data_IF_630579551495
#
_entry.id   IF_630579551495
#
_cell.length_a   1.000
_cell.length_b   1.000
_cell.length_c   1.000
_cell.angle_alpha   90.00
_cell.angle_beta   90.00
_cell.angle_gamma   90.00
#
_symmetry.space_group_name_H-M   'P 1'
#
loop_
_entity.id
_entity.type
_entity.pdbx_description
1 polymer ?
#
# COMPACT_ATOMS: atom_id res chain seq x y z
N UNK A 1 -13.65 15.12 -11.38
CA UNK A 1 -12.22 14.64 -11.67
C UNK A 1 -11.96 14.26 -12.89
N UNK A 2 -11.23 14.60 -13.48
CA UNK A 2 -10.67 14.00 -15.26
C UNK A 2 -10.08 12.92 -14.94
N UNK A 3 -10.57 11.62 -15.88
CA UNK A 3 -9.63 10.83 -15.94
C UNK A 3 -7.36 11.02 -15.91
N UNK A 4 -7.59 11.75 -16.64
CA UNK A 4 -6.10 12.41 -16.71
C UNK A 4 -5.81 12.28 -14.84
N UNK A 5 -6.72 13.03 -14.36
CA UNK A 5 -6.04 13.57 -12.94
C UNK A 5 -6.50 12.16 -12.38
N UNK A 6 -7.19 11.49 -12.22
CA UNK A 6 -7.27 9.96 -12.08
C UNK A 6 -6.34 9.03 -11.86
N UNK A 7 -5.59 9.13 -12.97
CA UNK A 7 -4.25 8.24 -13.28
C UNK A 7 -3.28 8.81 -13.02
N UNK A 8 -3.25 10.01 -12.94
CA UNK A 8 -2.08 10.63 -12.27
C UNK A 8 -1.69 10.29 -10.41
N UNK A 9 -3.11 10.27 -9.89
CA UNK A 9 -3.28 9.73 -8.44
C UNK A 9 -2.98 8.33 -8.11
N UNK A 10 -3.52 7.61 -9.18
CA UNK A 10 -2.86 6.50 -9.49
C UNK A 10 -1.73 5.85 -9.29
N UNK A 11 -1.17 6.70 -10.15
CA UNK A 11 0.42 6.56 -10.47
C UNK A 11 1.08 6.94 -8.86
N UNK A 12 0.90 8.11 -8.62
CA UNK A 12 1.29 8.50 -7.25
C UNK A 12 1.14 7.41 -6.05
N UNK A 13 -0.08 6.84 -5.91
CA UNK A 13 -0.55 6.20 -4.68
C UNK A 13 0.31 4.58 -5.42
N UNK A 14 0.34 4.25 -6.71
CA UNK A 14 1.24 3.08 -6.84
C UNK A 14 2.76 3.34 -6.52
N UNK A 15 3.28 4.30 -6.42
CA UNK A 15 4.74 4.83 -6.38
C UNK A 15 4.58 5.19 -4.60
N UNK A 16 3.79 5.09 -4.09
CA UNK A 16 3.85 5.18 -2.74
C UNK A 16 4.02 4.08 -1.97
N UNK A 17 2.88 3.27 -2.61
CA UNK A 17 2.73 1.77 -2.39
C UNK A 17 4.21 1.19 -2.54
N UNK A 18 4.83 1.00 -3.38
CA UNK A 18 6.11 0.51 -4.03
C UNK A 18 7.35 1.50 -3.31
N UNK A 19 7.22 2.23 -2.85
CA UNK A 19 8.47 2.97 -2.21
C UNK A 19 8.18 2.62 -0.41
N UNK A 20 6.77 2.84 0.61
CA UNK A 20 6.70 1.81 1.51
C UNK A 20 6.72 0.73 2.00
N UNK A 21 6.55 -0.80 0.91
CA UNK A 21 7.23 -2.19 0.27
C UNK A 21 8.57 -2.11 0.92
N UNK A 22 9.41 -1.16 -0.48
CA UNK A 22 10.49 -1.54 -0.02
C UNK A 22 11.53 -0.88 1.65
N UNK A 23 10.59 0.31 1.94
CA UNK A 23 11.24 0.51 3.32
C UNK A 23 10.93 -0.63 4.32
N UNK A 24 9.47 -1.10 4.02
CA UNK A 24 9.56 -2.47 4.95
C UNK A 24 10.51 -3.29 4.66
N UNK A 25 10.31 -3.83 3.55
CA UNK A 25 11.24 -5.20 3.34
C UNK A 25 12.88 -4.89 3.66
N UNK A 26 13.61 -3.74 3.54
CA UNK A 26 14.43 -3.22 4.21
C UNK A 26 14.83 -3.24 5.39
N UNK A 27 13.68 -2.79 6.34
CA UNK A 27 13.50 -2.33 7.38
C UNK A 27 13.60 -4.07 8.24
N UNK A 28 12.85 -5.33 7.45
CA UNK A 28 12.82 -6.58 8.08
C UNK A 28 14.32 -7.58 7.86
N UNK A 29 15.20 -7.22 6.63
CA UNK A 29 15.89 -7.49 6.48
C UNK A 29 17.05 -7.10 7.13
N UNK A 30 17.18 -5.83 7.54
CA UNK A 30 17.83 -4.68 8.26
C UNK A 30 18.12 -5.50 9.78
N UNK A 31 17.08 -5.80 10.67
CA UNK A 31 16.63 -6.47 11.57
C UNK A 31 17.33 -8.03 11.37
N UNK A 32 16.81 -8.85 10.35
CA UNK A 32 17.30 -10.10 10.47
C UNK A 32 18.87 -10.10 10.60
N UNK A 33 19.53 -9.13 9.56
CA UNK A 33 21.36 -9.49 9.57
C UNK A 33 21.85 -9.34 10.85
N UNK A 34 20.84 -8.54 11.87
CA UNK A 34 21.61 -7.86 13.35
C UNK A 34 21.27 -10.09 13.91
N UNK A 35 20.43 -10.79 13.40
CA UNK A 35 20.16 -12.34 14.13
C UNK A 35 20.76 -13.44 13.19
N UNK A 36 21.57 -12.80 12.49
CA UNK A 36 22.55 -14.18 11.73
C UNK A 36 23.48 -14.60 13.13
N UNK A 37 23.48 -15.83 13.04
CA UNK A 37 24.72 -16.63 13.84
C UNK A 37 25.49 -16.57 13.08
N UNK A 38 27.12 -16.83 14.02
CA UNK A 38 28.42 -17.11 12.72
C UNK A 38 28.71 -17.97 11.40
N UNK A 39 27.19 -18.96 11.32
CA UNK A 39 27.28 -19.48 9.94
C UNK A 39 26.79 -18.85 9.17
N UNK A 40 25.89 -17.29 9.19
CA UNK A 40 25.42 -16.81 8.35
C UNK A 40 23.67 -17.06 8.11
N UNK A 41 23.48 -18.23 9.10
CA UNK A 41 22.26 -18.45 8.82
C UNK A 41 21.38 -17.79 9.77
N UNK A 42 19.85 -17.34 9.66
CA UNK A 42 18.92 -17.02 10.42
C UNK A 42 18.75 -17.71 11.54
N UNK A 43 19.28 -17.39 13.08
CA UNK A 43 19.34 -18.27 14.47
C UNK A 43 17.90 -17.61 15.04
N UNK A 44 16.50 -18.31 14.64
CA UNK A 44 15.10 -18.14 14.75
C UNK A 44 14.80 -18.37 15.95
N UNK A 45 15.81 -19.00 16.76
CA UNK A 45 15.63 -18.93 18.34
C UNK A 45 16.42 -17.49 19.29
N UNK A 46 17.09 -16.84 18.09
CA UNK A 46 18.20 -16.14 19.21
C UNK A 46 17.04 -14.74 19.37
N UNK A 47 16.03 -14.76 18.56
CA UNK A 47 15.00 -13.79 19.29
C UNK A 47 13.95 -14.09 20.45
N UNK A 48 14.64 -15.20 21.17
CA UNK A 48 14.28 -15.77 22.20
C UNK A 48 15.22 -15.02 23.40
N UNK A 49 16.53 -14.68 22.78
CA UNK A 49 17.61 -13.51 24.07
C UNK A 49 17.36 -12.24 23.48
N UNK A 50 17.29 -11.73 24.63
CA UNK A 50 16.97 -10.41 24.55
C UNK A 50 18.13 -9.42 24.00
N UNK A 51 19.16 -9.47 23.96
CA UNK A 51 20.41 -8.71 23.25
C UNK A 51 19.87 -9.11 21.74
N UNK A 52 19.75 -10.27 20.96
CA UNK A 52 18.86 -10.43 19.54
C UNK A 52 17.66 -9.32 19.72
N UNK A 53 17.08 -9.31 20.39
CA UNK A 53 15.50 -8.88 20.07
C UNK A 53 16.24 -7.23 19.55
N UNK A 54 16.99 -6.61 20.88
CA UNK A 54 17.14 -5.37 20.87
C UNK A 54 17.84 -5.04 19.74
N UNK A 55 19.01 -5.37 19.32
CA UNK A 55 19.58 -5.74 18.05
C UNK A 55 18.83 -5.33 17.12
N UNK A 56 17.57 -6.38 16.74
CA UNK A 56 16.48 -6.32 15.92
C UNK A 56 15.89 -5.09 15.82
N UNK A 57 15.28 -5.01 16.76
CA UNK A 57 14.34 -3.58 17.03
C UNK A 57 15.55 -2.50 16.82
N UNK A 58 16.43 -2.29 16.97
CA UNK A 58 17.38 -1.16 16.54
C UNK A 58 17.50 -1.22 15.75
N UNK A 59 18.00 -1.96 14.49
CA UNK A 59 18.44 -1.91 13.18
C UNK A 59 16.97 -1.39 12.31
N UNK A 60 15.83 -1.78 12.36
CA UNK A 60 14.62 -1.94 12.09
C UNK A 60 13.92 -0.44 12.68
N UNK A 61 14.29 0.24 13.57
CA UNK A 61 13.66 1.09 14.58
C UNK A 61 14.97 2.34 13.40
N UNK A 62 15.45 2.51 13.33
CA UNK A 62 16.76 3.28 12.10
C UNK A 62 16.17 3.36 10.56
N UNK A 63 16.39 1.89 10.49
CA UNK A 63 15.64 2.03 9.16
C UNK A 63 14.59 2.62 8.92
N UNK A 64 13.47 2.29 9.56
CA UNK A 64 11.79 2.98 9.32
C UNK A 64 11.93 4.66 9.53
N UNK A 65 13.07 4.93 10.75
CA UNK A 65 12.70 6.40 11.09
C UNK A 65 13.15 7.22 10.48
N UNK A 66 14.79 6.67 9.27
CA UNK A 66 15.23 7.35 8.09
C UNK A 66 13.93 7.66 7.09
N UNK A 67 13.00 6.62 6.86
CA UNK A 67 12.17 6.39 5.88
C UNK A 67 11.14 7.78 6.24
N UNK A 68 10.76 7.71 7.54
CA UNK A 68 10.10 8.96 7.81
C UNK A 68 10.55 9.69 7.89
N UNK A 69 11.28 9.79 8.08
CA UNK A 69 12.10 11.84 8.11
C UNK A 69 12.02 12.06 6.67
N UNK A 70 12.62 11.10 5.41
CA UNK A 70 12.81 10.94 4.16
C UNK A 70 11.23 11.42 3.52
N UNK A 71 10.78 10.78 4.02
CA UNK A 71 9.13 10.80 3.19
C UNK A 71 8.58 12.03 3.73
N UNK A 72 8.50 12.59 5.38
CA UNK A 72 8.12 13.30 5.52
C UNK A 72 8.84 15.54 5.27
N UNK A 73 9.73 15.12 5.50
CA UNK A 73 11.04 16.27 5.74
C UNK A 73 10.52 16.48 7.06
N UNK A 74 11.08 15.66 8.18
CA UNK A 74 11.06 15.75 9.07
C UNK A 74 12.60 15.83 9.78
N UNK A 75 12.62 16.55 10.62
CA UNK A 75 14.26 17.14 11.33
C UNK A 75 14.55 16.18 12.02
N UNK A 76 15.91 15.64 12.00
CA UNK A 76 16.72 14.89 12.93
C UNK A 76 16.16 14.74 14.50
N UNK A 77 16.05 13.87 15.50
CA UNK A 77 15.24 14.05 16.87
C UNK A 77 14.07 14.73 17.07
N UNK A 78 13.26 14.88 16.05
CA UNK A 78 11.57 15.13 16.12
C UNK A 78 11.17 14.07 16.75
N UNK A 79 11.43 12.95 16.10
CA UNK A 79 11.24 11.19 16.41
C UNK A 79 11.72 10.60 17.69
N UNK A 80 12.15 11.67 18.41
CA UNK A 80 12.40 11.38 20.14
C UNK A 80 11.12 11.15 20.61
N UNK A 81 10.10 11.96 20.70
CA UNK A 81 8.55 11.80 20.94
C UNK A 81 7.89 10.55 20.74
N UNK A 82 8.28 9.29 21.58
CA UNK A 82 7.29 8.26 21.27
C UNK A 82 5.74 8.12 20.96
N UNK A 83 5.01 9.53 21.02
CA UNK A 83 3.43 9.44 20.78
C UNK A 83 3.79 10.01 19.02
N UNK A 84 4.20 10.78 19.10
CA UNK A 84 4.69 11.59 17.62
C UNK A 84 5.36 10.39 16.50
N UNK A 85 6.33 9.23 16.76
CA UNK A 85 6.84 8.47 16.47
C UNK A 85 6.22 7.42 15.93
N UNK A 86 4.93 7.01 17.01
CA UNK A 86 4.22 5.97 17.05
C UNK A 86 2.93 6.59 15.72
N UNK A 87 2.82 7.92 15.72
CA UNK A 87 2.07 8.37 14.68
C UNK A 87 2.83 8.03 13.32
N UNK A 88 4.19 8.97 13.11
CA UNK A 88 4.16 8.78 12.30
C UNK A 88 4.44 7.29 11.39
N UNK A 89 5.00 6.22 11.80
CA UNK A 89 5.28 5.09 11.38
C UNK A 89 4.06 4.27 11.40
N UNK A 90 2.50 4.68 11.91
CA UNK A 90 1.51 3.99 11.57
C UNK A 90 1.39 4.69 10.28
N UNK A 91 1.38 6.08 10.09
CA UNK A 91 1.07 6.85 9.21
C UNK A 91 2.25 6.37 7.50
N UNK A 92 3.01 5.79 8.23
CA UNK A 92 4.19 5.50 6.81
C UNK A 92 3.79 3.65 6.30
N UNK A 93 3.68 3.01 7.59
CA UNK A 93 3.45 1.72 7.52
C UNK A 93 2.29 1.00 7.97
N UNK A 94 1.12 1.62 8.46
CA UNK A 94 0.44 1.01 9.48
C UNK A 94 0.29 0.47 10.85
N UNK A 95 1.48 0.09 11.13
CA UNK A 95 1.62 -0.38 12.41
C UNK A 95 2.57 0.66 13.09
N UNK A 96 2.10 1.25 14.53
CA UNK A 96 2.89 2.29 15.16
C UNK A 96 4.50 1.54 16.08
N UNK A 97 4.96 2.41 16.58
CA UNK A 97 6.13 2.01 16.93
C UNK A 97 6.01 1.01 18.15
N UNK A 98 5.42 1.40 18.91
CA UNK A 98 4.68 0.20 20.22
C UNK A 98 4.04 -0.73 19.73
N UNK A 99 3.52 -1.09 19.20
CA UNK A 99 2.91 -2.35 18.54
C UNK A 99 3.83 -3.08 17.56
N UNK A 100 5.27 -2.67 16.99
CA UNK A 100 5.94 -2.99 16.80
C UNK A 100 6.85 -3.83 17.76
N UNK A 101 7.09 -2.86 18.57
CA UNK A 101 7.73 -3.45 20.02
C UNK A 101 7.19 -4.59 20.83
N UNK A 102 5.84 -4.36 20.56
CA UNK A 102 5.00 -5.54 21.47
C UNK A 102 5.15 -7.12 20.67
N UNK A 103 4.90 -6.90 19.56
CA UNK A 103 5.05 -7.94 18.30
C UNK A 103 6.58 -8.39 18.71
N UNK A 104 7.02 -8.04 18.45
CA UNK A 104 9.04 -8.40 18.61
C UNK A 104 9.15 -8.89 19.84
N UNK A 105 8.66 -8.40 21.17
CA UNK A 105 9.00 -8.60 22.17
C UNK A 105 7.91 -10.05 22.85
N UNK A 106 6.65 -9.89 22.24
CA UNK A 106 5.75 -10.94 22.03
C UNK A 106 6.48 -12.13 21.19
N UNK A 107 7.08 -12.35 20.62
CA UNK A 107 7.58 -13.32 20.01
C UNK A 107 8.97 -14.39 20.95
N UNK A 108 9.37 -13.75 21.96
CA UNK A 108 9.83 -14.41 23.22
C UNK A 108 8.76 -15.89 23.66
N UNK A 109 7.84 -15.44 23.36
CA UNK A 109 6.75 -16.78 24.39
C UNK A 109 5.95 -17.09 23.72
N UNK A 110 5.08 -16.51 22.44
CA UNK A 110 3.83 -17.11 21.54
C UNK A 110 4.39 -17.35 20.01
N UNK A 111 5.12 -16.72 19.36
CA UNK A 111 5.11 -16.76 17.81
C UNK A 111 6.73 -17.45 17.64
N UNK A 112 6.85 -17.85 16.58
CA UNK A 112 8.20 -17.92 15.93
C UNK A 112 8.53 -17.05 14.87
N UNK A 113 9.87 -16.68 14.80
CA UNK A 113 10.06 -15.49 14.13
C UNK A 113 9.45 -14.71 12.70
N UNK A 114 8.98 -16.23 11.91
CA UNK A 114 8.23 -15.81 10.67
C UNK A 114 6.89 -15.74 11.11
N UNK A 115 5.81 -16.00 12.61
CA UNK A 115 5.09 -15.47 12.81
C UNK A 115 4.86 -14.47 13.37
N UNK A 116 5.69 -14.01 13.77
CA UNK A 116 6.11 -12.07 14.51
C UNK A 116 5.86 -10.86 12.76
N UNK A 117 6.81 -11.73 12.02
CA UNK A 117 7.14 -11.01 11.05
C UNK A 117 5.92 -10.88 9.88
N UNK A 118 5.23 -12.18 10.09
CA UNK A 118 3.65 -11.96 9.45
C UNK A 118 2.73 -11.18 9.80
N UNK A 119 2.59 -11.30 11.64
CA UNK A 119 1.69 -9.98 11.88
C UNK A 119 2.18 -8.47 11.95
N UNK A 120 3.57 -8.80 10.98
CA UNK A 120 3.88 -6.71 10.69
C UNK A 120 3.72 -6.85 9.57
N UNK A 121 3.33 -7.86 8.29
CA UNK A 121 2.67 -8.17 6.97
C UNK A 121 1.55 -7.55 6.94
N UNK A 122 0.56 -8.21 8.12
CA UNK A 122 -1.54 -7.96 7.66
C UNK A 122 -1.15 -5.82 7.76
N UNK A 123 -1.03 -5.39 8.93
CA UNK A 123 -1.73 -3.82 9.05
C UNK A 123 -0.78 -3.30 7.40
N UNK A 124 0.41 -3.75 7.69
CA UNK A 124 1.04 -2.92 6.17
C UNK A 124 0.37 -3.43 5.16
N UNK A 125 0.29 -4.25 4.90
CA UNK A 125 -1.35 -4.86 3.75
C UNK A 125 -2.26 -4.26 3.68
N UNK A 126 -3.09 -3.55 4.58
CA UNK A 126 -4.51 -3.09 5.23
C UNK A 126 -3.98 -1.46 4.65
N UNK A 127 -3.02 -1.00 5.24
CA UNK A 127 -2.51 0.06 4.89
C UNK A 127 -2.39 0.64 3.66
N UNK A 128 -2.09 -0.14 2.66
CA UNK A 128 -1.79 0.30 1.35
C UNK A 128 -2.53 0.03 0.40
N UNK A 129 -3.74 -0.90 1.01
CA UNK A 129 -4.94 -0.62 0.67
C UNK A 129 -5.56 0.23 0.17
N UNK A 130 -5.60 0.94 2.04
CA UNK A 130 -6.28 1.82 1.96
C UNK A 130 -5.59 3.02 1.12
N UNK A 131 -3.79 3.37 0.90
CA UNK A 131 -3.77 4.54 0.06
C UNK A 131 -3.93 4.29 -1.36
N UNK A 132 -3.89 2.78 -1.98
CA UNK A 132 -4.67 2.29 -3.55
C UNK A 132 -6.40 3.22 -3.06
N UNK A 133 -7.00 3.04 -2.21
CA UNK A 133 -8.78 3.07 -2.58
C UNK A 133 -8.51 4.87 -1.73
N UNK A 134 -7.74 5.34 -1.09
CA UNK A 134 -8.11 7.11 -1.52
C UNK A 134 -7.46 7.43 -2.33
N UNK A 135 -6.69 7.16 -3.32
CA UNK A 135 -6.58 7.78 -4.49
C UNK A 135 -7.20 7.26 -5.61
N UNK A 136 -8.52 6.33 -5.69
CA UNK A 136 -9.10 5.88 -6.46
C UNK A 136 -10.68 6.30 -6.57
N UNK A 137 -11.14 7.23 -5.19
CA UNK A 137 -12.67 7.24 -5.11
C UNK A 137 -12.75 8.80 -5.74
N UNK A 138 -12.24 9.55 -6.78
CA UNK A 138 -11.82 10.95 -7.14
C UNK A 138 -13.14 11.42 -7.39
N UNK A 139 -13.97 9.92 -8.57
CA UNK A 139 -14.96 10.36 -9.32
C UNK A 139 -15.88 10.79 -8.97
N UNK A 140 -16.84 11.71 -9.76
CA UNK A 140 -18.02 12.34 -9.29
C UNK A 140 -19.59 12.16 -10.30
N UNK A 141 -20.64 12.28 -10.27
CA UNK A 141 -21.48 11.36 -11.22
C UNK A 141 -21.51 12.65 -12.65
N UNK A 142 -20.76 13.78 -12.37
CA UNK A 142 -20.76 14.65 -13.75
C UNK A 142 -19.13 14.07 -14.49
N UNK A 143 -18.20 13.10 -13.85
CA UNK A 143 -17.66 12.63 -14.61
C UNK A 143 -17.56 11.47 -16.00
N UNK A 144 -18.48 11.41 -16.11
CA UNK A 144 -19.28 9.91 -16.78
C UNK A 144 -18.54 10.22 -18.44
N UNK A 145 -18.82 11.40 -18.51
CA UNK A 145 -18.58 11.79 -20.21
C UNK A 145 -17.42 11.83 -20.58
N UNK A 146 -16.42 12.35 -19.57
CA UNK A 146 -14.82 12.61 -19.50
C UNK A 146 -14.45 10.97 -19.24
N UNK A 147 -14.89 9.67 -18.90
CA UNK A 147 -14.67 8.45 -18.67
C UNK A 147 -14.94 7.52 -20.37
N UNK A 148 -15.89 8.36 -20.94
CA UNK A 148 -16.31 7.89 -22.04
C UNK A 148 -15.85 8.60 -23.29
N UNK A 149 -15.10 9.27 -23.42
CA UNK A 149 -14.05 10.27 -24.08
C UNK A 149 -12.60 9.65 -24.03
N UNK A 150 -12.31 9.34 -23.18
CA UNK A 150 -10.82 8.29 -22.60
C UNK A 150 -11.28 6.75 -23.20
N UNK A 151 -12.28 6.03 -22.72
CA UNK A 151 -12.58 4.92 -23.48
C UNK A 151 -13.21 5.05 -25.15
N UNK A 152 -13.56 6.36 -25.73
CA UNK A 152 -13.66 6.32 -26.84
C UNK A 152 -12.26 6.75 -27.89
N UNK A 153 -11.04 7.07 -26.99
CA UNK A 153 -9.91 7.50 -27.40
C UNK A 153 -9.10 5.76 -28.37
N UNK A 154 -9.40 4.78 -27.85
CA UNK A 154 -9.41 3.98 -28.57
C UNK A 154 -10.10 3.00 -28.97
N UNK A 155 -9.38 2.37 -30.20
CA UNK A 155 -10.29 1.98 -31.44
C UNK A 155 -10.71 0.95 -31.25
N UNK A 156 -10.01 -0.02 -29.88
CA UNK A 156 -10.66 -1.48 -29.48
C UNK A 156 -12.51 -1.18 -28.83
N UNK A 157 -12.20 -0.04 -28.49
CA UNK A 157 -13.37 0.06 -27.48
C UNK A 157 -14.92 0.76 -28.55
N UNK A 158 -14.78 1.12 -29.82
CA UNK A 158 -15.69 1.57 -30.74
C UNK A 158 -16.99 0.40 -30.34
N UNK A 159 -16.77 -1.05 -30.74
CA UNK A 159 -18.33 -1.35 -30.60
C UNK A 159 -18.04 -1.52 -28.71
N UNK A 160 -17.78 -1.36 -28.10
CA UNK A 160 -18.40 -1.23 -26.77
C UNK A 160 -19.16 -0.32 -25.95
N UNK A 161 -18.40 1.70 -26.69
CA UNK A 161 -18.84 2.67 -25.88
C UNK A 161 -20.43 2.85 -26.18
N UNK A 162 -20.88 2.59 -27.49
CA UNK A 162 -22.72 3.04 -28.06
C UNK A 162 -23.29 2.08 -26.87
N UNK A 163 -22.98 0.93 -26.46
CA UNK A 163 -23.26 0.25 -25.17
C UNK A 163 -23.52 0.92 -23.85
N UNK A 164 -23.22 1.95 -23.94
CA UNK A 164 -22.64 2.31 -22.25
C UNK A 164 -23.77 3.51 -22.00
N UNK A 165 -24.55 3.54 -20.94
CA UNK A 165 -25.01 4.82 -20.37
C UNK A 165 -24.63 5.40 -19.63
N UNK A 166 -23.76 6.58 -20.38
CA UNK A 166 -23.18 7.15 -19.54
C UNK A 166 -24.05 8.26 -18.30
N UNK A 167 -25.53 8.56 -18.80
CA UNK A 167 -25.89 9.03 -17.90
C UNK A 167 -26.63 8.25 -16.10
N UNK A 168 -25.89 6.99 -16.42
CA UNK A 168 -26.04 5.70 -15.29
C UNK A 168 -25.00 5.44 -14.46
N UNK A 169 -23.41 6.28 -15.36
CA UNK A 169 -22.36 6.54 -15.02
C UNK A 169 -22.36 7.52 -13.49
N UNK A 170 -23.39 7.53 -12.40
CA UNK A 170 -23.24 8.21 -11.14
C UNK A 170 -22.43 7.93 -10.32
N UNK A 171 -21.90 6.23 -10.33
CA UNK A 171 -21.17 5.74 -8.82
C UNK A 171 -19.65 6.19 -9.43
N UNK A 172 -18.81 6.68 -8.90
CA UNK A 172 -17.46 6.79 -9.16
C UNK A 172 -16.96 5.40 -9.25
N UNK A 173 -17.21 4.10 -8.54
CA UNK A 173 -16.60 2.55 -8.74
C UNK A 173 -16.89 2.13 -10.10
N UNK A 174 -17.97 2.57 -10.33
CA UNK A 174 -18.38 1.91 -12.08
C UNK A 174 -17.73 2.70 -12.93
N UNK A 175 -17.02 3.75 -12.92
CA UNK A 175 -16.41 4.43 -13.65
C UNK A 175 -14.94 4.05 -13.59
N UNK A 176 -14.34 4.02 -12.37
CA UNK A 176 -13.08 3.07 -12.06
C UNK A 176 -12.97 2.01 -12.47
N UNK A 177 -13.68 1.12 -12.82
CA UNK A 177 -13.64 -0.02 -13.24
C UNK A 177 -13.66 -0.22 -14.41
N UNK A 178 -14.47 0.96 -15.47
CA UNK A 178 -14.16 0.81 -16.64
C UNK A 178 -12.55 1.30 -17.05
N UNK A 179 -12.08 2.47 -16.48
CA UNK A 179 -10.84 2.78 -16.54
C UNK A 179 -10.01 1.73 -16.02
N UNK A 180 -10.13 0.99 -15.52
CA UNK A 180 -8.98 -0.40 -14.81
C UNK A 180 -9.43 -1.49 -15.95
N UNK A 181 -10.54 -1.99 -16.59
CA UNK A 181 -10.61 -3.04 -17.54
C UNK A 181 -9.70 -2.37 -18.72
N UNK A 182 -9.95 -1.89 -19.53
CA UNK A 182 -8.91 -0.55 -20.35
C UNK A 182 -7.40 -0.85 -20.11
N UNK A 183 -7.25 -0.40 -18.35
CA UNK A 183 -5.60 -0.45 -18.27
C UNK A 183 -5.42 -1.65 -18.51
N UNK A 184 -6.02 -2.78 -17.96
CA UNK A 184 -5.61 -4.18 -18.27
C UNK A 184 -5.65 -5.06 -18.84
N UNK A 185 -6.56 -4.89 -19.78
CA UNK A 185 -6.49 -5.70 -21.02
C UNK A 185 -6.77 -4.83 -22.53
N UNK A 186 -6.25 -3.57 -22.09
CA UNK A 186 -5.97 -2.54 -23.87
C UNK A 186 -7.61 -2.42 -24.38
N UNK A 187 -8.73 -2.93 -23.68
CA UNK A 187 -9.93 -2.65 -23.94
C UNK A 187 -10.47 -3.27 -22.99
N UNK A 188 -11.91 -2.66 -22.94
CA UNK A 188 -13.37 -2.99 -21.91
C UNK A 188 -13.41 -4.44 -22.51
N UNK A 189 -13.63 -5.45 -21.93
CA UNK A 189 -14.10 -6.77 -22.25
C UNK A 189 -15.27 -6.66 -22.41
N UNK A 190 -16.78 -7.01 -23.38
CA UNK A 190 -17.82 -7.06 -23.37
C UNK A 190 -18.67 -7.65 -22.26
N UNK A 191 -18.11 -9.10 -22.15
CA UNK A 191 -18.84 -9.69 -21.07
C UNK A 191 -18.34 -8.98 -19.50
N UNK A 192 -17.52 -8.24 -19.32
CA UNK A 192 -17.45 -7.88 -18.05
C UNK A 192 -18.43 -6.57 -17.56
N UNK A 193 -19.19 -5.80 -18.81
CA UNK A 193 -19.64 -4.88 -18.23
C UNK A 193 -21.47 -5.31 -18.76
N UNK A 194 -21.34 -6.84 -19.35
CA UNK A 194 -22.90 -6.63 -19.93
C UNK A 194 -24.15 -6.91 -18.59
N UNK A 195 -23.72 -6.77 -17.34
CA UNK A 195 -24.69 -7.56 -16.21
C UNK A 195 -24.44 -5.92 -15.41
N UNK A 196 -23.86 -4.95 -15.85
CA UNK A 196 -24.05 -3.92 -15.13
C UNK A 196 -25.26 -2.85 -15.72
N UNK A 197 -25.44 -2.01 -14.15
CA UNK A 197 -26.50 -0.81 -14.69
C UNK A 197 -26.34 -0.14 -15.49
N UNK A 198 -25.32 0.33 -15.91
CA UNK A 198 -24.96 1.35 -17.00
C UNK A 198 -25.08 0.65 -18.56
N UNK A 199 -25.15 -0.48 -18.35
CA UNK A 199 -25.12 -1.19 -20.02
C UNK A 199 -26.41 -1.44 -20.64
N UNK A 200 -26.75 -0.81 -21.97
CA UNK A 200 -27.75 -1.15 -22.88
C UNK A 200 -27.53 -1.75 -23.63
#
# INVERSE_FOLDING_TARGET
MTVANYLGLRAQARQQTDTRKHELVQALLDGEETTRGAGGLLDLESLANQPARDSFKTAFEARIDGAVQNTYGIAPGVLANPFYRNDQWDALLGIGFTDMHQLIEGAKDKYSFDGAMEALKKPFEEKMKKVRETAITGFGAADGPDVMTYLGGFGENAGITPHIDVTKLDNPYLMMELVELQLQHGAVPPNSIRERPYFV
#
